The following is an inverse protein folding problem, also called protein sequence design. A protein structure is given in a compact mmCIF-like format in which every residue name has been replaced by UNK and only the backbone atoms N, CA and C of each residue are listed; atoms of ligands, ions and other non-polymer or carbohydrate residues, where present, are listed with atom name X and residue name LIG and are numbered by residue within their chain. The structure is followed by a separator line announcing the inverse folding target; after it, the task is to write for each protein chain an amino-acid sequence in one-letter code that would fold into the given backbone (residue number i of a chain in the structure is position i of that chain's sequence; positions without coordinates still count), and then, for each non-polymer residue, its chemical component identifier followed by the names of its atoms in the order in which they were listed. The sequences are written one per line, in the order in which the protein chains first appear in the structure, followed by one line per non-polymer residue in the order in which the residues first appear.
data_IF_297543107446
#
_entry.id   IF_297543107446
#
_cell.length_a   1.000
_cell.length_b   1.000
_cell.length_c   1.000
_cell.angle_alpha   90.00
_cell.angle_beta   90.00
_cell.angle_gamma   90.00
#
_symmetry.space_group_name_H-M   'P 1'
#
loop_
_entity.id
_entity.type
_entity.pdbx_description
1 polymer ?
#
# COMPACT_ATOMS: atom_id res chain seq x y z
N UNK A 1 27.06 -43.09 -48.71
CA UNK A 1 26.86 -42.85 -47.15
C UNK A 1 26.71 -41.36 -47.03
N UNK A 2 27.41 -40.31 -47.82
CA UNK A 2 27.18 -38.89 -48.04
C UNK A 2 25.77 -38.49 -48.01
N UNK A 3 25.12 -39.38 -48.76
CA UNK A 3 23.48 -38.52 -49.19
C UNK A 3 23.13 -38.87 -47.67
N UNK A 4 23.13 -39.44 -46.80
CA UNK A 4 22.51 -40.40 -45.63
C UNK A 4 23.11 -38.98 -44.15
N UNK A 5 24.13 -38.78 -44.81
CA UNK A 5 24.58 -37.76 -43.63
C UNK A 5 24.10 -36.49 -43.76
N UNK A 6 23.83 -36.06 -45.21
CA UNK A 6 23.28 -34.77 -46.03
C UNK A 6 21.78 -34.79 -44.85
N UNK A 7 21.12 -35.69 -45.46
CA UNK A 7 19.69 -35.76 -44.60
C UNK A 7 19.85 -35.72 -43.35
N UNK A 8 20.21 -36.67 -42.36
CA UNK A 8 20.39 -36.80 -40.87
C UNK A 8 20.79 -35.23 -40.96
N UNK A 9 21.83 -34.36 -41.14
CA UNK A 9 22.38 -32.99 -40.46
C UNK A 9 21.16 -32.41 -40.98
N UNK A 10 20.45 -32.11 -41.89
CA UNK A 10 19.06 -31.47 -42.20
C UNK A 10 18.11 -31.36 -41.15
N UNK A 11 17.82 -32.74 -40.99
CA UNK A 11 16.72 -32.84 -40.10
C UNK A 11 17.26 -32.73 -38.73
N UNK A 12 18.18 -32.66 -38.38
CA UNK A 12 18.51 -32.15 -37.15
C UNK A 12 18.68 -30.57 -37.11
N UNK A 13 18.99 -30.27 -38.42
CA UNK A 13 18.95 -28.44 -38.31
C UNK A 13 17.33 -28.38 -37.71
N UNK A 14 16.51 -29.44 -38.77
CA UNK A 14 14.92 -28.97 -38.56
C UNK A 14 14.53 -28.84 -36.98
N UNK A 15 15.38 -29.54 -36.41
CA UNK A 15 14.35 -30.52 -35.23
C UNK A 15 14.90 -29.29 -34.47
N UNK A 16 16.35 -28.69 -33.85
CA UNK A 16 16.70 -27.53 -33.34
C UNK A 16 16.35 -26.23 -33.48
N UNK A 17 15.41 -26.04 -34.89
CA UNK A 17 14.86 -24.58 -35.15
C UNK A 17 13.37 -24.76 -34.34
N UNK A 18 13.24 -26.24 -34.83
CA UNK A 18 11.74 -26.12 -33.89
C UNK A 18 11.52 -25.61 -32.28
N UNK A 19 12.49 -26.58 -31.66
CA UNK A 19 12.70 -26.51 -30.55
C UNK A 19 13.28 -25.53 -29.52
N UNK A 20 14.08 -24.47 -30.65
CA UNK A 20 14.44 -23.63 -30.10
C UNK A 20 12.90 -22.61 -30.46
N UNK A 21 12.01 -22.56 -31.53
CA UNK A 21 11.02 -21.66 -31.35
C UNK A 21 10.25 -22.10 -30.61
N UNK A 22 9.54 -23.51 -29.93
CA UNK A 22 9.36 -23.40 -28.74
C UNK A 22 9.16 -22.72 -27.35
N UNK A 23 10.72 -23.05 -27.32
CA UNK A 23 11.34 -22.36 -26.17
C UNK A 23 11.07 -20.93 -26.35
N UNK A 24 11.16 -20.02 -27.23
CA UNK A 24 10.87 -18.65 -26.79
C UNK A 24 9.25 -18.56 -26.93
N UNK A 25 8.46 -19.31 -27.36
CA UNK A 25 7.05 -19.12 -27.27
C UNK A 25 6.61 -19.38 -26.02
N UNK A 26 7.39 -20.40 -25.17
CA UNK A 26 7.16 -21.03 -23.74
C UNK A 26 7.69 -19.62 -23.10
N UNK A 27 8.57 -18.80 -23.03
CA UNK A 27 9.12 -17.64 -22.27
C UNK A 27 8.26 -16.65 -22.16
N UNK A 28 7.84 -16.17 -23.40
CA UNK A 28 6.71 -15.46 -23.67
C UNK A 28 5.43 -15.42 -23.24
N UNK A 29 4.92 -17.16 -22.64
CA UNK A 29 4.06 -17.58 -22.19
C UNK A 29 3.92 -16.71 -20.50
N UNK A 30 5.66 -17.35 -20.22
CA UNK A 30 6.20 -16.98 -18.59
C UNK A 30 6.21 -16.13 -18.27
N UNK A 31 6.51 -14.95 -19.19
CA UNK A 31 6.41 -13.48 -18.58
C UNK A 31 5.50 -12.94 -18.51
N UNK A 32 4.05 -13.38 -19.53
CA UNK A 32 2.89 -12.70 -19.85
C UNK A 32 1.65 -13.09 -18.07
N UNK A 33 1.96 -14.54 -17.58
CA UNK A 33 1.97 -15.04 -16.26
C UNK A 33 2.59 -13.92 -15.38
N UNK A 34 3.60 -14.08 -15.11
CA UNK A 34 4.26 -13.41 -14.29
C UNK A 34 3.71 -11.66 -14.23
N UNK A 35 3.35 -11.06 -15.68
CA UNK A 35 2.44 -9.99 -15.43
C UNK A 35 1.23 -9.55 -14.48
N UNK A 36 0.75 -11.26 -15.55
CA UNK A 36 -0.88 -10.90 -14.53
C UNK A 36 -0.82 -11.17 -13.04
N UNK A 37 0.57 -12.10 -12.78
CA UNK A 37 0.54 -12.03 -11.17
C UNK A 37 1.09 -10.90 -10.76
N UNK A 38 1.58 -9.97 -11.35
CA UNK A 38 2.25 -8.62 -10.68
C UNK A 38 1.04 -7.49 -10.23
N UNK A 39 0.34 -7.58 -11.73
CA UNK A 39 -0.59 -6.60 -11.74
C UNK A 39 -2.32 -7.28 -10.31
N UNK A 40 -2.30 -8.72 -10.38
CA UNK A 40 -3.19 -8.65 -9.39
C UNK A 40 -3.13 -8.01 -7.97
N UNK A 41 -1.57 -8.59 -7.61
CA UNK A 41 -1.38 -8.33 -6.43
C UNK A 41 -1.36 -6.46 -6.60
N UNK A 42 -0.88 -5.86 -7.22
CA UNK A 42 -1.17 -4.59 -7.04
C UNK A 42 -2.28 -4.01 -7.50
N UNK A 43 -3.36 -4.74 -7.82
CA UNK A 43 -5.03 -4.52 -7.82
C UNK A 43 -5.44 -4.79 -6.29
N UNK A 44 -5.11 -5.89 -5.71
CA UNK A 44 -5.08 -6.10 -4.47
C UNK A 44 -4.66 -5.26 -3.33
N UNK A 45 -3.56 -4.59 -3.14
CA UNK A 45 -2.97 -3.54 -2.93
C UNK A 45 -3.85 -2.20 -2.76
N UNK A 46 -3.80 -1.65 -4.09
CA UNK A 46 -4.63 -0.57 -4.26
C UNK A 46 -6.18 -0.97 -3.85
N UNK A 47 -6.97 -1.98 -3.62
CA UNK A 47 -8.35 -2.06 -3.50
C UNK A 47 -8.35 -1.61 -1.88
N UNK A 48 -6.98 -2.20 -0.79
CA UNK A 48 -7.09 -2.08 -0.03
C UNK A 48 -6.86 -0.91 0.84
N UNK A 49 -6.13 0.10 -0.16
CA UNK A 49 -6.32 1.53 0.75
C UNK A 49 -7.33 2.22 0.43
N UNK A 50 -8.78 1.75 0.16
CA UNK A 50 -9.86 2.79 0.90
C UNK A 50 -10.47 2.19 2.27
N UNK A 51 -10.43 1.31 2.58
CA UNK A 51 -10.13 0.63 3.92
C UNK A 51 -9.47 1.22 4.85
N UNK A 52 -8.13 1.04 4.07
CA UNK A 52 -7.11 1.70 5.49
C UNK A 52 -7.39 3.14 5.71
N UNK A 53 -7.96 3.91 4.49
CA UNK A 53 -8.27 5.31 4.61
C UNK A 53 -9.60 5.84 5.67
N UNK A 54 -10.63 4.60 5.29
CA UNK A 54 -12.00 4.39 6.23
C UNK A 54 -11.36 4.43 7.35
N UNK A 55 -10.93 4.08 7.73
CA UNK A 55 -10.12 3.33 9.69
C UNK A 55 -9.19 4.60 9.91
N UNK A 56 -8.61 5.19 8.83
CA UNK A 56 -7.76 6.63 9.71
C UNK A 56 -8.82 7.65 10.03
N UNK A 57 -9.73 7.88 8.68
CA UNK A 57 -10.49 8.50 8.77
C UNK A 57 -11.75 8.56 10.08
N UNK A 58 -11.98 7.33 10.53
CA UNK A 58 -13.29 6.64 11.36
C UNK A 58 -12.07 7.24 12.94
N UNK A 59 -10.70 6.71 13.01
CA UNK A 59 -10.53 7.42 13.82
C UNK A 59 -9.98 9.21 14.09
N UNK A 60 -9.88 9.45 13.04
CA UNK A 60 -9.33 10.86 13.30
C UNK A 60 -11.06 12.04 13.56
N UNK A 61 -12.10 11.01 12.64
CA UNK A 61 -13.04 11.75 13.43
C UNK A 61 -13.47 11.42 14.74
N UNK A 62 -13.06 10.63 15.68
CA UNK A 62 -13.25 10.05 17.26
C UNK A 62 -12.55 11.21 17.27
N UNK A 63 -10.88 11.74 17.28
CA UNK A 63 -10.44 12.05 17.46
C UNK A 63 -10.39 13.94 17.48
N UNK A 64 -11.38 14.71 16.16
CA UNK A 64 -11.65 15.73 16.22
C UNK A 64 -12.34 16.04 17.27
N UNK A 65 -12.93 15.88 18.43
CA UNK A 65 -14.16 16.29 18.98
C UNK A 65 -12.84 16.64 20.60
N UNK A 66 -12.03 15.91 20.66
CA UNK A 66 -11.37 16.20 21.62
C UNK A 66 -10.28 16.88 21.18
N UNK A 67 -9.39 17.18 19.94
CA UNK A 67 -8.47 18.34 19.44
C UNK A 67 -9.77 19.49 19.89
N UNK A 68 -11.09 19.51 19.19
CA UNK A 68 -11.78 20.55 19.33
C UNK A 68 -11.63 21.14 20.68
N UNK A 69 -11.70 20.15 21.98
CA UNK A 69 -11.70 20.36 23.55
C UNK A 69 -10.53 20.83 24.03
N UNK A 70 -9.18 20.06 23.41
CA UNK A 70 -8.22 20.67 23.83
C UNK A 70 -7.81 22.38 23.46
N UNK A 71 -8.16 22.74 21.90
CA UNK A 71 -8.11 23.90 21.87
C UNK A 71 -8.76 24.88 21.80
N UNK A 72 -9.75 24.91 22.39
CA UNK A 72 -10.79 25.69 23.23
C UNK A 72 -10.47 25.63 24.66
N UNK A 73 -10.06 24.55 25.24
CA UNK A 73 -9.25 24.48 26.78
C UNK A 73 -7.99 25.15 26.65
N UNK A 74 -7.31 25.35 25.62
CA UNK A 74 -5.92 26.35 25.51
C UNK A 74 -6.00 27.28 25.43
N UNK A 75 -7.19 27.88 24.83
CA UNK A 75 -7.87 29.12 23.79
C UNK A 75 -8.29 30.43 25.60
N UNK A 76 -9.18 29.61 26.12
CA UNK A 76 -9.59 29.79 27.77
C UNK A 76 -8.69 29.64 28.52
N UNK A 77 -7.24 28.78 29.04
CA UNK A 77 -5.89 29.42 29.54
C UNK A 77 -5.09 30.46 29.09
N UNK A 78 -4.82 30.90 28.06
CA UNK A 78 -4.70 31.78 27.44
C UNK A 78 -5.24 33.43 27.38
N UNK A 79 -6.34 33.27 27.18
CA UNK A 79 -7.61 34.64 27.75
C UNK A 79 -7.61 34.27 29.35
N UNK A 80 -7.24 33.59 29.91
CA UNK A 80 -7.69 33.71 31.60
C UNK A 80 -6.67 34.85 32.32
N UNK A 81 -7.50 35.74 32.50
CA UNK A 81 -6.81 36.62 33.88
C UNK A 81 -7.16 36.88 34.93
N UNK A 82 -5.90 36.81 35.92
CA UNK A 82 -6.19 36.97 37.49
C UNK A 82 -5.57 34.90 37.69
N UNK A 83 -5.11 35.24 39.22
CA UNK A 83 -4.59 34.46 39.47
C UNK A 83 -5.39 32.90 39.47
N UNK A 84 -6.88 33.29 39.95
CA UNK A 84 -8.01 32.18 40.41
C UNK A 84 -8.31 31.51 39.07
N UNK A 85 -8.90 32.54 37.77
CA UNK A 85 -9.12 32.07 36.59
C UNK A 85 -8.43 31.34 36.13
N UNK A 86 -6.44 31.70 35.92
CA UNK A 86 -5.42 30.48 35.53
C UNK A 86 -5.57 29.25 36.41
N UNK A 87 -5.92 29.13 37.57
CA UNK A 87 -5.78 27.91 38.35
C UNK A 87 -6.87 27.23 38.01
N UNK A 88 -8.20 27.47 37.68
CA UNK A 88 -9.71 26.87 37.19
C UNK A 88 -9.64 26.03 35.15
N UNK A 89 -8.13 27.01 35.08
CA UNK A 89 -8.81 26.70 33.74
C UNK A 89 -7.47 25.75 33.29
N UNK A 90 -6.51 26.04 34.21
CA UNK A 90 -5.08 25.10 34.18
C UNK A 90 -5.70 23.18 35.01
N UNK A 91 -6.82 23.38 35.62
CA UNK A 91 -7.18 22.21 36.54
C UNK A 91 -7.99 21.35 35.53
N UNK A 92 -8.48 22.09 34.70
CA UNK A 92 -9.48 21.64 33.78
C UNK A 92 -8.48 20.98 32.69
N UNK A 93 -7.55 21.53 32.45
CA UNK A 93 -7.11 21.19 31.19
C UNK A 93 -5.78 19.47 31.62
N UNK A 94 -5.80 20.05 32.99
CA UNK A 94 -5.12 18.59 33.10
C UNK A 94 -6.09 17.33 33.49
N UNK A 95 -6.88 17.92 34.08
CA UNK A 95 -8.52 17.12 33.81
C UNK A 95 -9.06 16.23 31.88
N UNK A 96 -8.63 17.14 31.44
CA UNK A 96 -8.63 16.80 30.04
C UNK A 96 -7.56 15.75 29.51
N UNK A 97 -6.16 15.95 29.61
CA UNK A 97 -5.10 16.06 29.49
C UNK A 97 -5.32 13.62 30.38
N UNK A 98 -5.51 13.72 31.36
CA UNK A 98 -5.96 12.59 31.89
C UNK A 98 -6.63 11.94 31.57
N UNK A 99 -7.21 12.45 30.81
CA UNK A 99 -8.87 11.45 29.93
C UNK A 99 -8.48 10.52 28.55
N UNK A 100 -6.68 11.27 28.20
CA UNK A 100 -6.28 10.81 26.77
C UNK A 100 -5.87 9.15 27.16
#
# INVERSE_FOLDING_TARGET
MGMWIAIAVGALLLVWLVAIYNRLVRFRALVREAWSGITVQLRRRADLIPNLVSTVEGYASHERGLLEAVTEARSAAGSAKGLEATAQADAQMTGMIGRL
#
